data_IF_508989022838
#
_entry.id   IF_508989022838
#
_cell.length_a   1.000
_cell.length_b   1.000
_cell.length_c   1.000
_cell.angle_alpha   90.00
_cell.angle_beta   90.00
_cell.angle_gamma   90.00
#
_symmetry.space_group_name_H-M   'P 1'
#
loop_
_entity.id
_entity.type
_entity.pdbx_description
1 polymer ?
#
# COMPACT_ATOMS: atom_id res chain seq x y z
N UNK A 1 -25.54 3.83 15.95
CA UNK A 1 -24.81 4.73 16.67
C UNK A 1 -25.38 6.30 15.99
N UNK A 2 -25.24 7.22 16.76
CA UNK A 2 -25.42 8.85 16.28
C UNK A 2 -24.44 8.75 15.06
N UNK A 3 -24.86 9.08 13.49
CA UNK A 3 -24.17 9.62 12.59
C UNK A 3 -22.68 10.00 12.94
N UNK A 4 -22.78 11.26 14.18
CA UNK A 4 -21.06 11.85 14.33
C UNK A 4 -20.43 10.85 15.00
N UNK A 5 -20.75 9.88 15.49
CA UNK A 5 -19.81 8.98 16.36
C UNK A 5 -19.38 7.69 15.58
N UNK A 6 -20.27 7.40 14.47
CA UNK A 6 -19.66 6.57 13.25
C UNK A 6 -18.19 7.46 12.61
N UNK A 7 -18.93 8.79 12.03
CA UNK A 7 -17.60 9.65 11.36
C UNK A 7 -15.99 9.82 12.45
N UNK A 8 -16.60 9.90 13.61
CA UNK A 8 -15.32 10.21 14.57
C UNK A 8 -14.93 8.99 14.50
N UNK A 9 -15.29 7.47 14.75
CA UNK A 9 -14.37 5.94 14.48
C UNK A 9 -13.79 6.13 13.00
N UNK A 10 -14.19 6.11 12.32
CA UNK A 10 -13.45 6.26 10.82
C UNK A 10 -12.42 7.22 10.46
N UNK A 11 -12.62 8.21 10.90
CA UNK A 11 -11.39 9.25 11.36
C UNK A 11 -10.23 9.13 11.92
N UNK A 12 -10.56 8.26 13.20
CA UNK A 12 -10.14 7.82 13.77
C UNK A 12 -9.11 6.77 13.50
N UNK A 13 -9.59 5.76 12.85
CA UNK A 13 -9.35 4.04 12.13
C UNK A 13 -8.18 4.73 10.64
N UNK A 14 -8.17 5.53 10.26
CA UNK A 14 -8.01 6.53 9.05
C UNK A 14 -6.50 7.18 9.69
N UNK A 15 -6.73 8.01 10.48
CA UNK A 15 -5.28 8.92 11.30
C UNK A 15 -4.89 7.57 11.87
N UNK A 16 -4.87 6.36 12.59
CA UNK A 16 -4.17 5.93 12.88
C UNK A 16 -3.12 4.93 11.83
N UNK A 17 -3.95 4.26 10.70
CA UNK A 17 -3.44 3.94 9.52
C UNK A 17 -2.22 4.62 9.21
N UNK A 18 -2.49 6.27 9.37
CA UNK A 18 -1.76 6.82 8.47
C UNK A 18 -0.40 6.96 9.02
N UNK A 19 -1.02 7.43 10.49
CA UNK A 19 0.26 7.69 11.52
C UNK A 19 1.05 6.09 11.45
N UNK A 20 1.09 4.99 11.56
CA UNK A 20 1.17 3.84 11.82
C UNK A 20 2.51 3.62 10.00
N UNK A 21 1.95 4.02 8.80
CA UNK A 21 2.75 3.75 8.11
C UNK A 21 3.65 4.89 7.53
N UNK A 22 3.08 6.43 7.87
CA UNK A 22 3.92 7.38 8.27
C UNK A 22 5.23 7.74 8.55
N UNK A 23 4.91 6.47 9.92
CA UNK A 23 5.88 7.00 11.00
C UNK A 23 7.69 6.09 10.26
N UNK A 24 8.34 6.69 11.27
CA UNK A 24 9.76 6.51 9.94
C UNK A 24 9.80 5.76 8.77
N UNK A 25 9.15 6.45 7.92
CA UNK A 25 9.05 5.94 6.55
C UNK A 25 10.48 5.80 5.62
N UNK A 26 11.20 7.12 5.78
CA UNK A 26 12.71 7.37 5.57
C UNK A 26 13.86 6.73 6.29
N UNK A 27 13.58 6.29 7.60
CA UNK A 27 14.96 6.01 8.20
C UNK A 27 14.56 4.69 8.83
N UNK A 28 13.62 3.11 8.54
CA UNK A 28 13.19 2.09 8.68
C UNK A 28 12.99 1.46 7.36
N UNK A 29 13.80 0.78 6.72
CA UNK A 29 15.07 0.39 6.73
C UNK A 29 15.83 1.41 6.28
N UNK A 30 17.37 1.47 7.34
CA UNK A 30 18.11 2.47 6.58
C UNK A 30 18.59 2.54 5.54
N UNK A 31 18.75 1.80 4.83
CA UNK A 31 19.13 1.27 3.39
C UNK A 31 18.10 1.06 3.05
N UNK A 32 18.15 1.34 1.31
CA UNK A 32 17.04 0.94 0.78
C UNK A 32 17.36 -0.26 -0.46
N UNK A 33 15.96 -0.89 -0.01
CA UNK A 33 16.48 -2.67 -0.82
C UNK A 33 16.63 -2.43 -2.25
N UNK A 34 17.45 -3.19 -2.92
CA UNK A 34 17.60 -3.02 -4.44
C UNK A 34 16.54 -2.80 -5.40
N UNK A 35 15.38 -3.62 -4.70
CA UNK A 35 14.00 -3.63 -5.49
C UNK A 35 13.40 -2.23 -5.78
N UNK A 36 13.36 -1.22 -4.41
CA UNK A 36 13.48 0.51 -4.46
C UNK A 36 14.28 1.15 -4.65
N UNK A 37 15.71 0.88 -5.18
CA UNK A 37 16.58 1.35 -5.86
C UNK A 37 16.52 1.35 -7.51
N UNK A 38 15.98 0.34 -7.76
CA UNK A 38 15.64 0.34 -8.83
C UNK A 38 14.63 0.43 -9.53
N UNK A 39 13.48 0.33 -8.50
CA UNK A 39 12.23 1.43 -9.22
C UNK A 39 11.97 2.78 -9.09
N UNK A 40 13.14 3.12 -8.49
CA UNK A 40 13.26 4.36 -8.31
C UNK A 40 14.16 5.10 -9.26
N UNK A 41 15.35 4.52 -9.54
CA UNK A 41 15.97 4.98 -10.54
C UNK A 41 15.63 4.90 -11.94
N UNK A 42 14.56 3.72 -12.25
CA UNK A 42 14.01 3.67 -13.74
C UNK A 42 13.06 5.01 -13.78
N UNK A 43 11.87 5.25 -12.42
CA UNK A 43 11.11 6.05 -12.69
C UNK A 43 11.81 7.22 -12.41
N UNK A 44 12.85 7.97 -11.77
CA UNK A 44 13.92 8.63 -12.38
C UNK A 44 14.51 9.51 -13.96
N UNK A 45 14.70 7.93 -14.10
CA UNK A 45 15.21 7.42 -15.89
C UNK A 45 14.22 8.62 -16.80
N UNK A 46 12.87 7.13 -16.70
CA UNK A 46 11.81 7.39 -17.37
C UNK A 46 11.75 9.17 -17.72
N UNK A 47 11.17 9.88 -16.20
CA UNK A 47 11.27 11.51 -16.33
C UNK A 47 12.04 12.40 -16.99
N UNK A 48 13.60 11.85 -16.83
CA UNK A 48 14.17 12.60 -17.58
C UNK A 48 14.17 12.23 -19.21
N UNK A 49 14.01 11.37 -19.54
CA UNK A 49 14.46 10.96 -20.68
C UNK A 49 13.32 10.08 -21.67
N UNK A 50 12.43 9.51 -20.70
CA UNK A 50 11.44 9.12 -21.26
C UNK A 50 11.71 7.81 -21.51
N UNK A 51 12.66 7.03 -21.05
CA UNK A 51 13.37 5.44 -21.47
C UNK A 51 13.74 5.02 -19.99
N UNK A 52 13.32 3.64 -20.27
CA UNK A 52 14.29 2.59 -19.14
C UNK A 52 15.56 2.68 -19.02
N UNK A 53 15.87 1.79 -18.36
CA UNK A 53 17.60 1.58 -17.71
C UNK A 53 18.42 1.23 -18.71
N UNK A 54 17.58 0.04 -19.94
CA UNK A 54 17.70 -0.09 -21.00
C UNK A 54 17.22 0.51 -22.07
N UNK A 55 17.12 1.57 -22.29
CA UNK A 55 16.78 2.52 -23.79
C UNK A 55 15.24 2.40 -24.11
N UNK A 56 14.87 1.29 -23.25
CA UNK A 56 12.99 0.99 -23.92
C UNK A 56 12.16 2.55 -23.84
N UNK A 57 11.22 2.75 -24.59
CA UNK A 57 10.58 4.13 -24.64
C UNK A 57 9.07 3.83 -23.70
N UNK A 58 8.84 4.50 -22.49
CA UNK A 58 7.99 4.08 -21.44
C UNK A 58 7.32 2.32 -21.52
N UNK A 59 8.27 1.56 -20.98
CA UNK A 59 7.93 -0.20 -21.05
C UNK A 59 6.78 -0.17 -20.28
N UNK A 60 5.98 -1.08 -20.35
CA UNK A 60 4.94 -1.37 -19.79
C UNK A 60 5.24 -2.92 -18.94
N UNK A 61 6.37 -3.50 -19.16
CA UNK A 61 7.36 -4.14 -18.07
C UNK A 61 8.80 -3.75 -18.56
N UNK A 62 8.94 -3.37 -17.17
CA UNK A 62 10.43 -2.85 -16.94
C UNK A 62 11.36 -3.82 -16.32
N UNK A 63 12.62 -4.52 -17.35
CA UNK A 63 13.69 -5.15 -16.91
C UNK A 63 14.71 -4.11 -15.84
N UNK A 64 14.89 -5.29 -15.22
CA UNK A 64 15.67 -4.76 -13.75
C UNK A 64 16.47 -6.25 -13.08
N UNK A 65 18.15 -6.22 -13.24
CA UNK A 65 18.63 -7.02 -12.92
C UNK A 65 18.50 -8.52 -13.55
N UNK A 66 17.87 -8.33 -14.97
CA UNK A 66 17.52 -9.41 -15.65
C UNK A 66 16.65 -10.10 -15.17
N UNK A 67 15.70 -9.42 -14.20
CA UNK A 67 14.00 -9.59 -13.44
C UNK A 67 12.97 -8.89 -14.53
N UNK A 68 11.79 -9.34 -14.75
CA UNK A 68 10.99 -8.53 -15.17
C UNK A 68 9.47 -7.87 -14.53
N UNK A 69 9.42 -6.61 -14.02
CA UNK A 69 8.40 -6.74 -13.23
C UNK A 69 7.47 -5.39 -13.70
N UNK A 70 6.40 -5.10 -12.93
CA UNK A 70 5.24 -4.09 -13.87
C UNK A 70 5.88 -2.75 -13.82
N UNK A 71 6.00 -2.17 -14.90
CA UNK A 71 6.08 -0.66 -14.83
C UNK A 71 5.59 0.28 -13.95
N UNK A 72 3.96 -0.26 -13.50
CA UNK A 72 2.94 0.46 -12.92
C UNK A 72 3.47 1.43 -11.91
N UNK A 73 3.99 0.66 -10.89
CA UNK A 73 4.74 1.11 -9.71
C UNK A 73 5.40 2.13 -9.92
N UNK A 74 6.77 1.82 -11.22
CA UNK A 74 7.35 3.14 -11.02
C UNK A 74 6.84 4.41 -11.43
N UNK A 75 6.12 4.17 -12.43
CA UNK A 75 4.94 5.75 -12.65
C UNK A 75 4.20 6.09 -11.88
N UNK A 76 4.05 5.78 -10.80
CA UNK A 76 3.39 6.16 -9.90
C UNK A 76 4.27 6.94 -8.81
N UNK A 77 5.97 6.43 -8.92
CA UNK A 77 6.78 7.34 -8.24
C UNK A 77 7.38 8.68 -9.21
N UNK A 78 7.09 8.56 -10.17
CA UNK A 78 7.24 9.85 -10.97
C UNK A 78 6.82 11.32 -10.13
N UNK A 79 5.47 11.28 -10.05
CA UNK A 79 5.43 12.76 -9.45
C UNK A 79 5.23 12.93 -7.59
N UNK A 80 5.92 12.17 -7.10
CA UNK A 80 6.31 12.06 -6.19
C UNK A 80 8.49 12.24 -5.66
N UNK A 81 9.09 11.77 -7.03
CA UNK A 81 10.01 12.10 -7.08
C UNK A 81 10.37 13.43 -7.89
N UNK A 82 9.13 14.16 -8.73
CA UNK A 82 9.16 15.25 -9.11
C UNK A 82 8.74 16.40 -8.08
N UNK A 83 8.41 15.83 -7.11
CA UNK A 83 8.05 17.24 -6.14
C UNK A 83 9.27 16.83 -4.58
N UNK A 84 9.97 15.58 -4.60
CA UNK A 84 10.75 15.71 -3.28
C UNK A 84 11.81 15.09 -3.46
N UNK A 85 12.42 15.20 -4.91
CA UNK A 85 13.37 14.48 -5.18
C UNK A 85 13.71 12.82 -5.28
N UNK A 86 14.83 12.65 -6.00
CA UNK A 86 15.54 10.97 -5.87
C UNK A 86 15.58 11.07 -4.12
N UNK A 87 14.59 10.07 -3.50
CA UNK A 87 15.03 9.79 -2.37
C UNK A 87 14.12 8.61 -1.90
N UNK A 88 14.80 7.66 -0.91
CA UNK A 88 14.07 6.90 -0.34
C UNK A 88 12.40 7.22 0.09
N UNK A 89 12.08 8.46 0.59
CA UNK A 89 11.06 9.16 1.07
C UNK A 89 10.02 8.96 -0.21
N UNK A 90 10.39 9.60 -1.64
CA UNK A 90 9.57 9.21 -2.69
C UNK A 90 9.19 8.16 -3.34
N UNK A 91 9.97 7.31 -3.04
CA UNK A 91 10.07 5.20 -3.92
C UNK A 91 8.72 4.50 -2.70
N UNK A 92 8.88 4.95 -1.20
CA UNK A 92 7.98 4.57 -0.47
C UNK A 92 6.58 5.43 -0.54
N UNK A 93 6.06 6.38 -0.84
CA UNK A 93 5.32 7.75 -1.03
C UNK A 93 3.94 6.76 -1.59
N UNK A 94 4.43 6.19 -3.00
CA UNK A 94 3.06 5.37 -3.36
C UNK A 94 2.35 4.38 -2.70
N UNK A 95 3.37 3.35 -1.94
CA UNK A 95 2.96 2.33 -1.28
C UNK A 95 2.25 2.84 0.10
N UNK A 96 2.98 3.85 0.82
CA UNK A 96 1.54 4.77 1.52
C UNK A 96 0.41 5.03 1.12
N UNK A 97 0.46 5.60 -0.19
CA UNK A 97 -1.04 6.41 -0.20
C UNK A 97 -1.80 4.78 -0.93
N UNK A 98 -1.71 4.14 -1.34
CA UNK A 98 -2.03 2.66 -1.67
C UNK A 98 -2.70 1.87 -0.46
N UNK A 99 -2.05 1.97 0.42
CA UNK A 99 -1.91 1.45 1.49
C UNK A 99 -3.16 2.21 2.60
N UNK A 100 -3.27 3.57 2.63
CA UNK A 100 -4.22 4.57 3.50
C UNK A 100 -5.65 4.20 2.28
N UNK A 101 -5.65 4.31 1.18
CA UNK A 101 -6.91 3.98 0.10
C UNK A 101 -7.51 2.52 0.33
N UNK A 102 -6.66 1.33 0.94
CA UNK A 102 -6.91 0.28 1.07
C UNK A 102 -7.83 0.51 2.05
N UNK A 103 -7.49 0.94 2.98
CA UNK A 103 -8.44 1.09 4.55
C UNK A 103 -9.25 1.59 4.54
N UNK A 104 -9.40 2.70 3.83
CA UNK A 104 -10.80 3.71 3.29
C UNK A 104 -11.64 2.40 2.69
N UNK A 105 -10.75 1.77 1.80
CA UNK A 105 -11.77 0.88 0.82
C UNK A 105 -12.32 -0.65 1.60
N UNK A 106 -11.36 -0.87 2.21
CA UNK A 106 -12.11 -1.90 3.27
C UNK A 106 -12.81 -1.21 4.61
N UNK A 107 -13.42 -0.15 4.77
CA UNK A 107 -14.38 -0.10 5.79
C UNK A 107 -15.57 0.40 4.47
N UNK A 108 -15.65 0.67 4.46
CA UNK A 108 -17.13 0.90 3.30
C UNK A 108 -17.00 -0.65 2.54
N UNK A 109 -16.49 -1.41 1.90
CA UNK A 109 -16.42 -2.40 1.59
C UNK A 109 -17.34 -3.33 3.05
N UNK A 110 -16.70 -3.44 3.88
CA UNK A 110 -17.26 -3.67 5.47
C UNK A 110 -18.58 -3.16 5.99
N UNK A 111 -18.61 -1.92 5.44
CA UNK A 111 -20.05 -1.49 5.61
C UNK A 111 -21.48 -1.74 4.90
N UNK A 112 -21.01 -2.10 3.91
CA UNK A 112 -21.41 -3.36 2.51
C UNK A 112 -21.90 -4.15 2.85
N UNK A 113 -21.21 -4.80 3.03
CA UNK A 113 -21.31 -6.60 3.23
C UNK A 113 -21.86 -6.27 4.84
N UNK A 114 -21.88 -6.10 5.99
CA UNK A 114 -22.98 -5.70 7.22
C UNK A 114 -24.52 -4.98 6.89
N UNK A 115 -24.68 -4.33 5.97
CA UNK A 115 -25.51 -3.71 6.21
C UNK A 115 -27.30 -4.21 6.53
N UNK A 116 -27.42 -5.43 6.28
CA UNK A 116 -27.97 -5.86 6.51
C UNK A 116 -28.47 -6.92 7.22
N UNK A 117 -27.14 -7.18 8.38
CA UNK A 117 -27.03 -8.35 9.75
C UNK A 117 -27.21 -7.12 10.72
N UNK A 118 -27.77 -7.65 11.88
CA UNK A 118 -27.79 -7.30 13.22
C UNK A 118 -26.55 -7.42 14.00
N UNK A 119 -25.43 -7.32 12.89
CA UNK A 119 -24.05 -7.36 13.87
C UNK A 119 -23.35 -5.95 13.58
N UNK A 120 -23.48 -5.36 14.81
CA UNK A 120 -22.75 -4.11 15.72
C UNK A 120 -21.35 -4.38 14.78
N UNK A 121 -21.41 -3.31 13.76
CA UNK A 121 -20.34 -3.19 13.22
C UNK A 121 -18.61 -3.57 14.36
N UNK A 122 -19.23 -2.69 15.28
CA UNK A 122 -18.00 -3.10 16.44
C UNK A 122 -17.60 -4.15 16.55
N UNK A 123 -18.09 -5.32 16.49
CA UNK A 123 -17.90 -6.67 17.10
C UNK A 123 -17.34 -7.62 15.99
N UNK A 124 -17.39 -6.45 14.35
CA UNK A 124 -17.08 -7.43 13.14
C UNK A 124 -15.62 -6.88 13.04
N UNK A 125 -15.06 -6.03 13.62
CA UNK A 125 -13.95 -5.74 13.14
C UNK A 125 -12.48 -6.58 13.65
N UNK A 126 -12.42 -6.69 15.68
CA UNK A 126 -11.81 -7.86 15.82
C UNK A 126 -12.63 -9.42 15.88
N UNK A 127 -13.71 -9.32 15.53
CA UNK A 127 -14.00 -11.01 14.80
C UNK A 127 -13.36 -11.48 13.47
N UNK A 128 -13.11 -10.24 12.31
CA UNK A 128 -12.71 -10.78 11.30
C UNK A 128 -11.26 -11.13 11.20
N UNK A 129 -10.54 -9.87 12.31
CA UNK A 129 -8.99 -10.26 12.80
C UNK A 129 -8.59 -11.25 13.27
N UNK A 130 -9.51 -11.89 14.70
CA UNK A 130 -9.15 -12.71 15.29
C UNK A 130 -9.32 -14.11 14.14
N UNK A 131 -10.79 -14.16 13.25
CA UNK A 131 -10.87 -15.23 12.19
C UNK A 131 -10.24 -15.43 11.14
N UNK A 132 -9.00 -14.81 10.90
CA UNK A 132 -8.05 -14.21 10.04
C UNK A 132 -6.52 -14.80 10.49
N UNK A 133 -6.26 -14.70 12.03
CA UNK A 133 -5.25 -15.51 12.71
C UNK A 133 -5.30 -16.14 12.99
N UNK A 134 -6.42 -16.70 13.36
CA UNK A 134 -7.01 -18.55 14.08
C UNK A 134 -7.11 -19.53 13.14
N UNK A 135 -7.70 -19.10 11.15
CA UNK A 135 -7.81 -19.96 10.28
C UNK A 135 -6.24 -20.97 10.07
N UNK A 136 -5.53 -20.87 10.37
CA UNK A 136 -4.07 -21.48 10.20
C UNK A 136 -3.86 -22.65 10.79
N UNK A 137 -5.30 -23.03 11.95
CA UNK A 137 -4.87 -24.41 12.84
C UNK A 137 -6.36 -25.29 12.14
N UNK A 138 -6.56 -25.46 10.88
CA UNK A 138 -7.51 -26.46 10.18
C UNK A 138 -6.96 -27.68 9.30
N UNK A 139 -6.53 -28.80 9.83
CA UNK A 139 -6.77 -30.01 9.56
C UNK A 139 -5.77 -30.00 8.37
N UNK A 140 -4.93 -30.88 8.38
CA UNK A 140 -3.99 -31.88 7.50
C UNK A 140 -4.19 -33.57 8.04
N UNK A 141 -5.27 -33.70 8.32
CA UNK A 141 -4.99 -35.06 8.42
C UNK A 141 -5.17 -35.70 7.04
N UNK A 142 -4.25 -36.41 6.16
CA UNK A 142 -3.98 -36.78 4.74
C UNK A 142 -4.25 -38.27 5.91
N UNK A 143 -4.85 -39.12 5.72
CA UNK A 143 -4.86 -40.57 5.49
C UNK A 143 -3.58 -41.32 5.59
#
# INVERSE_FOLDING_TARGET
MSKKIEIITFVIIVAIAALLRLYQIGNVPPSPDWDEVSLGYNAYSIMLTGRDEYGELLPVIMRSFDDYKPALYSYFIIPFIKIFGLNTISVRLPSVVFGIIAVIATYFLTKELFKNSNIKFEICLPRLFAKQIFRGNLKLEIP
#
